data_IF_079625870358
#
_entry.id   IF_079625870358
#
_cell.length_a   1.000
_cell.length_b   1.000
_cell.length_c   1.000
_cell.angle_alpha   90.00
_cell.angle_beta   90.00
_cell.angle_gamma   90.00
#
_symmetry.space_group_name_H-M   'P 1'
#
loop_
_entity.id
_entity.type
_entity.pdbx_description
1 polymer ?
#
# COMPACT_ATOMS: atom_id res chain seq x y z
N UNK A 1 -14.73 8.39 -68.88
CA UNK A 1 -15.93 7.73 -67.49
C UNK A 1 -15.28 8.24 -66.74
N UNK A 2 -15.24 9.03 -65.73
CA UNK A 2 -14.91 9.36 -64.42
C UNK A 2 -15.19 8.22 -63.24
N UNK A 3 -13.98 7.79 -63.12
CA UNK A 3 -14.42 7.04 -61.63
C UNK A 3 -14.45 7.33 -60.24
N UNK A 4 -15.10 7.60 -59.82
CA UNK A 4 -15.51 8.25 -58.44
C UNK A 4 -15.11 7.19 -56.88
N UNK A 5 -14.55 7.55 -56.74
CA UNK A 5 -13.69 7.04 -55.38
C UNK A 5 -14.77 7.02 -54.50
N UNK A 6 -15.11 6.51 -53.71
CA UNK A 6 -16.51 6.14 -52.56
C UNK A 6 -15.04 5.45 -51.51
N UNK A 7 -14.53 6.48 -51.13
CA UNK A 7 -14.07 6.38 -49.21
C UNK A 7 -15.38 5.80 -48.29
N UNK A 8 -15.45 4.61 -48.28
CA UNK A 8 -16.24 3.66 -47.06
C UNK A 8 -15.40 3.85 -45.83
N UNK A 9 -15.74 4.67 -45.25
CA UNK A 9 -15.25 4.80 -43.85
C UNK A 9 -15.62 3.67 -42.53
N UNK A 10 -14.79 3.14 -42.04
CA UNK A 10 -14.50 1.79 -41.56
C UNK A 10 -15.16 2.40 -40.19
N UNK A 11 -15.70 2.71 -38.95
CA UNK A 11 -15.94 3.00 -37.76
C UNK A 11 -15.67 1.47 -36.56
N UNK A 12 -14.53 1.88 -36.12
CA UNK A 12 -13.65 1.26 -35.23
C UNK A 12 -14.60 1.32 -34.13
N UNK A 13 -15.34 0.32 -33.53
CA UNK A 13 -16.03 0.31 -32.26
C UNK A 13 -15.51 -0.77 -31.52
N UNK A 14 -14.52 0.37 -30.49
CA UNK A 14 -13.83 0.01 -29.72
C UNK A 14 -14.38 -0.89 -28.39
N UNK A 15 -14.42 -2.14 -28.31
CA UNK A 15 -15.14 -3.42 -27.46
C UNK A 15 -13.99 -2.77 -25.85
N UNK A 16 -14.50 -1.99 -25.17
CA UNK A 16 -14.50 -1.85 -23.78
C UNK A 16 -14.63 -3.11 -23.05
N UNK A 17 -13.76 -3.72 -22.97
CA UNK A 17 -13.60 -5.38 -21.98
C UNK A 17 -13.75 -4.95 -20.39
N UNK A 18 -14.98 -4.42 -19.30
CA UNK A 18 -15.24 -3.98 -18.42
C UNK A 18 -14.58 -5.41 -17.71
N UNK A 19 -13.38 -5.33 -16.93
CA UNK A 19 -13.01 -6.51 -16.04
C UNK A 19 -14.01 -6.78 -15.05
N UNK A 20 -14.67 -7.95 -15.17
CA UNK A 20 -15.35 -8.71 -14.16
C UNK A 20 -14.61 -9.14 -12.52
N UNK A 21 -14.75 -8.18 -12.18
CA UNK A 21 -13.75 -8.51 -10.59
C UNK A 21 -14.41 -10.12 -10.06
N UNK A 22 -14.13 -11.35 -10.56
CA UNK A 22 -14.20 -12.15 -10.05
C UNK A 22 -13.94 -12.83 -8.41
N UNK A 23 -14.91 -12.39 -8.10
CA UNK A 23 -14.48 -12.65 -5.93
C UNK A 23 -14.64 -13.85 -5.81
N UNK A 24 -13.73 -14.35 -5.05
CA UNK A 24 -13.54 -15.68 -4.58
C UNK A 24 -14.50 -15.75 -3.45
N UNK A 25 -14.86 -16.84 -3.38
CA UNK A 25 -15.81 -17.93 -2.12
C UNK A 25 -15.27 -18.83 -1.47
N UNK A 26 -15.62 -19.08 -0.32
CA UNK A 26 -15.47 -20.50 0.62
C UNK A 26 -16.31 -21.74 -0.45
N UNK A 27 -15.69 -23.03 -0.31
CA UNK A 27 -16.77 -24.02 -0.69
C UNK A 27 -16.63 -24.35 0.79
N UNK A 28 -16.33 -24.44 1.74
CA UNK A 28 -16.43 -25.05 3.51
C UNK A 28 -15.78 -24.31 4.18
N UNK A 29 -16.32 -23.92 5.35
CA UNK A 29 -16.24 -23.67 6.84
C UNK A 29 -14.60 -23.60 6.89
N UNK A 30 -13.62 -24.50 6.86
CA UNK A 30 -12.18 -24.50 7.34
C UNK A 30 -11.58 -23.67 6.93
N UNK A 31 -10.48 -23.20 7.52
CA UNK A 31 -9.83 -22.04 8.55
C UNK A 31 -8.94 -21.94 6.95
N UNK A 32 -8.38 -23.23 6.17
CA UNK A 32 -7.47 -23.21 4.98
C UNK A 32 -8.18 -22.12 3.87
N UNK A 33 -9.35 -22.72 3.76
CA UNK A 33 -10.20 -22.23 2.65
C UNK A 33 -10.59 -20.88 2.89
N UNK A 34 -11.23 -20.25 4.34
CA UNK A 34 -11.46 -18.82 4.34
C UNK A 34 -10.24 -18.06 4.18
N UNK A 35 -8.87 -18.46 4.21
CA UNK A 35 -7.35 -17.98 4.45
C UNK A 35 -7.45 -17.52 2.73
N UNK A 36 -7.38 -18.52 1.86
CA UNK A 36 -7.84 -18.49 0.46
C UNK A 36 -8.24 -17.72 0.09
N UNK A 37 -9.46 -17.28 0.46
CA UNK A 37 -10.61 -16.45 0.22
C UNK A 37 -9.96 -14.86 0.93
N UNK A 38 -9.50 -15.01 1.77
CA UNK A 38 -9.19 -13.48 2.32
C UNK A 38 -7.98 -13.14 1.18
N UNK A 39 -7.07 -14.03 1.06
CA UNK A 39 -5.78 -14.00 0.11
C UNK A 39 -6.19 -13.08 -1.13
N UNK A 40 -7.06 -13.94 -1.59
CA UNK A 40 -7.74 -13.21 -3.13
C UNK A 40 -8.42 -12.10 -3.29
N UNK A 41 -9.06 -12.04 -2.30
CA UNK A 41 -9.79 -11.07 -2.26
C UNK A 41 -9.44 -9.37 -1.60
N UNK A 42 -8.36 -9.95 -0.69
CA UNK A 42 -7.59 -8.82 0.57
C UNK A 42 -6.40 -8.29 0.73
N UNK A 43 -5.92 -9.62 -0.15
CA UNK A 43 -4.50 -9.67 -0.27
C UNK A 43 -3.75 -10.80 0.89
N UNK A 44 -2.09 -11.42 0.39
CA UNK A 44 -1.49 -12.27 1.39
C UNK A 44 -1.13 -11.22 2.50
N UNK A 45 -1.46 -9.80 2.91
CA UNK A 45 -1.17 -9.01 3.99
C UNK A 45 -2.20 -9.79 4.92
N UNK A 46 -3.26 -9.21 4.77
CA UNK A 46 -4.70 -9.55 4.93
C UNK A 46 -5.11 -11.16 6.00
N UNK A 47 -4.69 -11.98 4.58
CA UNK A 47 -4.45 -13.68 5.18
C UNK A 47 -3.45 -13.99 6.15
N UNK A 48 -1.96 -13.33 6.15
CA UNK A 48 -1.40 -13.27 7.19
C UNK A 48 -2.24 -13.31 8.22
N UNK A 49 -2.98 -12.17 9.12
CA UNK A 49 -3.18 -10.91 10.11
C UNK A 49 -4.33 -12.31 10.40
N UNK A 50 -5.12 -13.33 9.59
CA UNK A 50 -5.90 -13.82 9.82
C UNK A 50 -5.82 -15.38 10.46
N UNK A 51 -4.13 -15.82 9.75
CA UNK A 51 -3.92 -16.73 9.93
C UNK A 51 -2.83 -16.61 11.68
N UNK A 52 -2.47 -15.11 11.67
CA UNK A 52 -1.80 -14.88 13.45
C UNK A 52 -3.00 -15.27 13.73
N UNK A 53 -4.24 -14.68 13.89
CA UNK A 53 -5.40 -15.05 14.82
C UNK A 53 -5.87 -16.48 15.52
N UNK A 54 -5.10 -17.22 14.41
CA UNK A 54 -5.37 -18.68 14.26
C UNK A 54 -4.35 -19.37 15.01
N UNK A 55 -2.84 -18.76 15.71
CA UNK A 55 -1.54 -19.58 15.83
C UNK A 55 -0.78 -19.84 14.52
N UNK A 56 -1.62 -19.67 13.24
CA UNK A 56 -0.71 -19.70 12.61
C UNK A 56 0.01 -19.16 11.51
N UNK A 57 1.43 -20.03 10.78
CA UNK A 57 2.23 -18.75 9.99
C UNK A 57 2.20 -19.14 8.67
N UNK A 58 2.01 -17.89 7.98
CA UNK A 58 2.02 -18.09 6.88
C UNK A 58 3.23 -17.33 6.31
N UNK A 59 4.40 -18.26 5.90
CA UNK A 59 5.65 -17.31 5.23
C UNK A 59 5.45 -17.05 3.72
N UNK A 60 6.40 -15.50 3.94
CA UNK A 60 5.93 -15.36 2.25
C UNK A 60 7.30 -15.70 1.47
N UNK A 61 7.96 -16.69 1.90
CA UNK A 61 9.57 -16.99 1.18
C UNK A 61 8.96 -18.90 0.65
N UNK A 62 8.36 -19.08 1.86
CA UNK A 62 8.26 -20.64 1.67
C UNK A 62 6.32 -21.08 1.63
N UNK A 63 6.51 -22.10 0.79
CA UNK A 63 5.03 -21.95 0.07
C UNK A 63 4.12 -22.85 1.88
N UNK A 64 3.49 -22.64 1.85
CA UNK A 64 2.13 -22.98 2.91
C UNK A 64 1.00 -23.79 2.32
N UNK A 65 -0.23 -22.60 1.64
CA UNK A 65 -1.29 -23.36 1.86
C UNK A 65 -1.45 -23.06 0.13
N UNK A 66 -2.23 -24.47 -0.10
CA UNK A 66 -2.60 -24.52 -1.58
C UNK A 66 -4.05 -24.44 -1.73
N UNK A 67 -4.07 -23.45 -2.48
CA UNK A 67 -5.83 -22.56 -2.82
C UNK A 67 -6.17 -23.40 -4.51
N UNK A 68 -7.04 -24.33 -4.46
CA UNK A 68 -7.66 -25.29 -5.54
C UNK A 68 -5.87 -25.15 -6.46
N UNK A 69 -4.88 -25.95 -5.38
CA UNK A 69 -3.42 -26.28 -6.16
C UNK A 69 -2.61 -25.48 -6.56
N UNK A 70 -2.93 -24.30 -6.58
CA UNK A 70 -2.52 -22.79 -6.07
C UNK A 70 -1.42 -22.34 -4.99
N UNK A 71 -0.18 -21.72 -5.05
CA UNK A 71 -0.09 -21.29 -3.92
C UNK A 71 -1.01 -20.06 -3.45
N UNK A 72 -1.31 -19.81 -1.87
CA UNK A 72 -1.78 -18.54 -1.60
C UNK A 72 -1.39 -17.28 -1.61
N UNK A 73 -0.16 -17.55 -2.10
CA UNK A 73 0.58 -16.13 -2.61
C UNK A 73 0.64 -15.34 -4.38
N UNK A 74 0.09 -16.52 -4.77
CA UNK A 74 0.25 -16.65 -6.37
C UNK A 74 -1.09 -16.15 -6.69
N UNK A 75 -2.11 -16.38 -5.73
CA UNK A 75 -3.55 -15.86 -5.73
C UNK A 75 -3.85 -14.34 -4.92
N UNK A 76 -2.99 -14.23 -4.23
CA UNK A 76 -3.16 -12.93 -3.76
C UNK A 76 -3.76 -12.00 -4.12
N UNK A 77 -4.95 -11.13 -4.36
CA UNK A 77 -5.18 -10.05 -4.71
C UNK A 77 -4.02 -9.02 -4.74
N UNK A 78 -2.86 -7.96 -5.79
CA UNK A 78 -2.01 -7.48 -5.65
C UNK A 78 -2.68 -6.22 -4.95
N UNK A 79 -2.54 -5.82 -3.94
CA UNK A 79 -2.66 -4.50 -3.52
C UNK A 79 -2.36 -3.74 -4.75
N UNK A 80 -3.44 -3.36 -5.39
CA UNK A 80 -3.41 -2.27 -6.38
C UNK A 80 -3.18 -0.95 -4.99
N UNK A 81 -1.93 -0.42 -5.61
CA UNK A 81 -1.70 0.90 -3.96
C UNK A 81 -2.72 1.36 -3.74
N UNK A 82 -3.27 1.57 -2.43
CA UNK A 82 -4.45 2.20 -2.18
C UNK A 82 -3.83 3.56 -2.12
N UNK A 83 -4.49 4.31 -2.88
CA UNK A 83 -4.18 6.08 -2.76
C UNK A 83 -4.90 5.90 -1.84
N UNK A 84 -3.66 5.79 -0.21
CA UNK A 84 -4.21 6.30 0.72
C UNK A 84 -4.70 7.25 0.75
N UNK A 85 -5.89 7.87 0.76
CA UNK A 85 -6.35 9.17 0.05
C UNK A 85 -5.55 9.88 0.99
N UNK A 86 -4.40 10.94 0.94
CA UNK A 86 -3.23 11.76 1.60
C UNK A 86 -4.85 12.20 2.17
N UNK A 87 -5.10 12.11 3.06
CA UNK A 87 -6.28 13.29 4.16
C UNK A 87 -4.79 14.01 4.75
N UNK A 88 -4.70 14.57 4.25
CA UNK A 88 -3.70 15.60 4.26
C UNK A 88 -3.15 15.86 5.83
N UNK A 89 -2.87 15.04 6.94
CA UNK A 89 -2.88 15.82 8.29
C UNK A 89 -2.13 16.83 8.66
N UNK A 90 -2.12 18.16 9.15
CA UNK A 90 -1.31 19.10 9.00
C UNK A 90 -0.34 19.23 10.72
N UNK A 91 0.51 19.31 10.50
CA UNK A 91 1.51 19.21 11.20
C UNK A 91 1.89 20.96 11.99
N UNK A 92 2.23 21.17 13.06
CA UNK A 92 2.66 22.37 13.84
C UNK A 92 3.27 22.15 14.95
N UNK A 93 4.10 23.11 15.29
CA UNK A 93 4.90 23.53 16.39
C UNK A 93 4.51 23.54 17.30
N UNK A 94 4.19 22.73 18.78
CA UNK A 94 3.56 22.98 19.95
C UNK A 94 4.27 24.30 20.50
N UNK A 95 5.51 24.55 20.24
CA UNK A 95 6.11 25.12 21.24
C UNK A 95 7.90 25.78 20.46
N UNK A 96 8.52 26.64 20.29
CA UNK A 96 9.52 27.38 20.07
C UNK A 96 11.08 26.75 20.52
N UNK A 97 10.97 25.48 21.34
CA UNK A 97 12.20 24.64 22.12
C UNK A 97 12.89 24.15 20.41
N UNK A 98 14.19 23.88 20.99
CA UNK A 98 15.00 23.73 20.05
C UNK A 98 14.75 22.00 19.60
N UNK A 99 14.29 21.68 20.27
CA UNK A 99 13.87 19.46 19.73
C UNK A 99 12.85 20.08 18.49
N UNK A 100 11.45 20.88 19.20
CA UNK A 100 10.45 20.88 18.06
C UNK A 100 11.13 21.60 16.75
N UNK A 101 11.52 22.41 16.54
CA UNK A 101 12.50 23.39 15.71
C UNK A 101 13.30 22.10 14.74
N UNK A 102 14.07 21.10 15.40
CA UNK A 102 14.70 20.33 14.87
C UNK A 102 13.38 19.37 13.97
N UNK A 103 12.27 19.34 14.68
CA UNK A 103 11.58 18.23 14.50
C UNK A 103 10.86 18.92 13.07
N UNK A 104 10.14 20.44 13.02
CA UNK A 104 9.91 21.29 12.04
C UNK A 104 10.82 20.72 11.00
N UNK A 105 12.15 21.36 11.32
CA UNK A 105 12.90 21.24 9.78
C UNK A 105 13.17 19.69 9.30
N UNK A 106 13.18 19.00 10.24
CA UNK A 106 13.38 17.23 9.74
C UNK A 106 12.38 16.87 8.46
N UNK A 107 10.84 17.51 9.00
CA UNK A 107 9.63 17.18 7.76
C UNK A 107 9.77 18.50 6.95
N UNK A 108 9.85 19.51 6.93
CA UNK A 108 9.87 20.28 6.04
C UNK A 108 11.18 20.30 4.80
N UNK A 109 12.53 20.02 5.51
CA UNK A 109 13.41 20.01 4.55
C UNK A 109 14.31 17.99 4.96
N UNK A 110 13.76 17.69 5.26
CA UNK A 110 14.45 16.14 5.52
C UNK A 110 15.52 16.06 6.70
N UNK A 111 16.13 14.78 6.70
CA UNK A 111 16.72 14.60 7.77
C UNK A 111 18.41 15.36 7.64
N UNK A 112 18.84 15.47 6.58
CA UNK A 112 20.26 15.98 6.10
C UNK A 112 20.56 17.16 6.87
N UNK A 113 19.71 18.29 6.84
CA UNK A 113 19.70 19.88 8.02
C UNK A 113 19.86 19.20 9.50
N UNK A 114 19.17 18.32 9.66
CA UNK A 114 19.15 17.94 11.57
C UNK A 114 20.10 17.35 11.74
N UNK A 115 20.90 15.79 10.98
CA UNK A 115 21.88 15.66 10.97
C UNK A 115 22.97 16.06 11.26
N UNK A 116 23.18 17.66 10.62
CA UNK A 116 24.23 18.55 10.43
C UNK A 116 24.19 18.65 11.82
N UNK A 117 23.44 19.40 12.41
CA UNK A 117 23.65 19.88 13.77
C UNK A 117 23.61 18.79 14.92
N UNK A 118 22.60 17.84 14.69
CA UNK A 118 22.83 16.87 16.39
C UNK A 118 23.75 15.38 16.03
N UNK A 119 24.23 15.09 14.54
CA UNK A 119 25.05 13.86 14.14
C UNK A 119 24.17 12.78 14.37
N UNK A 120 23.56 12.63 15.68
CA UNK A 120 22.98 11.18 15.66
C UNK A 120 21.61 11.32 16.02
N UNK A 121 21.00 11.00 14.61
CA UNK A 121 19.58 10.97 14.31
C UNK A 121 18.63 10.33 15.79
N UNK A 122 19.40 9.64 16.17
CA UNK A 122 18.30 8.50 17.02
C UNK A 122 18.39 9.44 18.36
N UNK A 123 18.62 10.61 18.64
CA UNK A 123 18.65 11.43 20.14
C UNK A 123 17.82 12.07 20.03
N UNK A 124 16.30 12.14 18.71
CA UNK A 124 15.77 13.40 18.39
C UNK A 124 14.31 12.31 18.37
N UNK A 125 13.66 13.22 19.46
CA UNK A 125 12.18 12.35 19.43
C UNK A 125 11.39 13.93 18.90
N UNK A 126 10.44 13.26 17.60
CA UNK A 126 9.19 13.68 17.28
C UNK A 126 8.20 13.05 17.85
N UNK A 127 7.26 13.94 18.61
CA UNK A 127 6.26 13.16 19.45
C UNK A 127 6.43 12.15 19.74
N UNK A 128 7.53 11.58 20.46
CA UNK A 128 7.98 10.26 21.40
C UNK A 128 8.66 8.85 20.08
N UNK A 129 8.59 9.76 19.12
CA UNK A 129 9.13 8.72 17.73
C UNK A 129 10.65 9.36 17.42
N UNK A 130 11.11 8.88 17.17
CA UNK A 130 12.51 8.45 16.15
C UNK A 130 12.71 9.53 14.89
N UNK A 131 13.26 10.81 14.53
CA UNK A 131 12.66 11.63 13.65
C UNK A 131 12.60 10.73 12.26
N UNK A 132 13.28 10.02 12.23
CA UNK A 132 13.56 9.07 10.73
C UNK A 132 11.84 8.36 10.41
N UNK A 133 11.48 8.05 11.89
CA UNK A 133 9.97 7.55 11.30
C UNK A 133 8.97 8.24 11.54
N UNK A 134 9.25 9.74 12.30
CA UNK A 134 8.23 10.53 11.90
C UNK A 134 8.52 11.13 10.83
N UNK A 135 9.67 11.30 10.29
CA UNK A 135 9.28 12.03 8.75
C UNK A 135 8.98 11.21 7.50
N UNK A 136 9.09 9.61 7.61
CA UNK A 136 8.47 8.97 7.26
C UNK A 136 7.00 8.86 7.02
N UNK A 137 6.28 9.08 8.57
CA UNK A 137 5.36 8.75 8.44
C UNK A 137 4.32 10.17 8.04
N UNK A 138 4.98 11.61 8.13
CA UNK A 138 4.35 12.57 7.70
C UNK A 138 4.86 13.30 6.20
N UNK A 139 5.70 12.36 5.50
CA UNK A 139 6.52 12.93 4.52
C UNK A 139 5.47 13.68 3.58
N UNK A 140 4.34 13.54 3.32
CA UNK A 140 3.08 14.07 2.55
C UNK A 140 2.16 14.95 3.41
N UNK A 141 2.34 15.60 4.82
CA UNK A 141 2.04 16.59 5.34
C UNK A 141 1.61 17.52 5.02
N UNK A 142 0.87 18.57 5.19
CA UNK A 142 0.49 19.98 5.30
C UNK A 142 1.56 20.52 6.70
N UNK A 143 1.94 21.23 6.32
CA UNK A 143 2.96 22.14 7.15
C UNK A 143 3.27 23.89 7.21
#
# INVERSE_FOLDING_TARGET
>A
MKTQLLLAASLFVSVTASAQSNTYFSKDNKLESNLCVVSANEGFSAARKMAAKHGMYLSRYSKSILCNGQDIRDIAKKESAVQVASSKVEVFAKDSHQETQLCMTALKQGLQPVRKQIGNLNTLKCNGQNVTDFVKRYQDAAI
#
